data_IF_842936835986
#
_entry.id   IF_842936835986
#
_cell.length_a   1.000
_cell.length_b   1.000
_cell.length_c   1.000
_cell.angle_alpha   90.00
_cell.angle_beta   90.00
_cell.angle_gamma   90.00
#
_symmetry.space_group_name_H-M   'P 1'
#
loop_
_entity.id
_entity.type
_entity.pdbx_description
1 polymer ?
#
# COMPACT_ATOMS: atom_id res chain seq x y z
N UNK A 1 9.96 -5.35 36.49
CA UNK A 1 9.54 -5.49 35.08
C UNK A 1 8.21 -4.67 35.00
N UNK A 2 8.20 -3.69 34.18
CA UNK A 2 6.91 -3.41 33.99
C UNK A 2 5.67 -3.86 33.69
N UNK A 3 5.72 -5.17 33.86
CA UNK A 3 4.28 -5.93 33.35
C UNK A 3 4.27 -6.18 31.92
N UNK A 4 2.96 -6.60 31.47
CA UNK A 4 2.66 -7.50 29.94
C UNK A 4 1.76 -6.51 29.47
N UNK A 5 1.57 -5.21 30.26
CA UNK A 5 0.88 -4.22 29.49
C UNK A 5 1.50 -2.87 30.21
N UNK A 6 1.94 -2.29 29.19
CA UNK A 6 3.06 -0.94 29.78
C UNK A 6 2.48 -0.08 28.90
N UNK A 7 2.42 1.21 30.09
CA UNK A 7 2.08 2.74 29.26
C UNK A 7 3.36 3.27 29.13
N UNK A 8 3.53 4.06 27.80
CA UNK A 8 4.87 4.48 27.21
C UNK A 8 4.41 5.94 27.06
N UNK A 9 4.99 6.83 27.18
CA UNK A 9 4.78 8.45 26.80
C UNK A 9 6.10 8.81 26.09
N UNK A 10 5.48 9.00 24.68
CA UNK A 10 6.30 9.03 22.95
C UNK A 10 6.00 10.41 22.90
N UNK A 11 6.77 11.25 23.81
CA UNK A 11 6.70 12.80 23.26
C UNK A 11 5.37 13.11 24.20
N UNK A 12 4.74 13.84 23.38
CA UNK A 12 3.08 14.65 23.84
C UNK A 12 2.02 12.92 24.16
N UNK A 13 2.57 12.24 22.95
CA UNK A 13 1.64 10.70 22.93
C UNK A 13 1.40 9.79 23.75
N UNK A 14 0.91 9.34 24.59
CA UNK A 14 0.61 8.50 25.37
C UNK A 14 -0.14 6.90 24.71
N UNK A 15 1.26 6.05 25.07
CA UNK A 15 1.14 5.08 24.29
C UNK A 15 1.32 3.55 25.06
N UNK A 16 0.24 2.54 24.42
CA UNK A 16 0.36 1.51 25.74
C UNK A 16 0.65 0.00 24.84
N UNK A 17 1.62 -0.53 25.37
CA UNK A 17 2.19 -1.67 24.70
C UNK A 17 1.98 -2.65 25.02
N UNK A 18 1.33 -3.63 24.21
CA UNK A 18 1.21 -5.23 24.68
C UNK A 18 2.16 -6.36 24.58
N UNK A 19 2.64 -6.59 25.32
CA UNK A 19 4.06 -7.25 25.95
C UNK A 19 3.72 -9.06 25.52
N UNK A 20 2.53 -9.11 25.79
CA UNK A 20 2.22 -10.78 26.22
C UNK A 20 1.07 -11.51 25.24
N UNK A 21 0.78 -12.84 24.47
CA UNK A 21 -0.32 -12.99 24.09
C UNK A 21 -1.89 -13.28 24.69
N UNK A 22 -1.67 -13.12 25.77
CA UNK A 22 -3.21 -13.36 26.39
C UNK A 22 -3.57 -12.07 26.78
N UNK A 23 -2.84 -11.09 27.07
CA UNK A 23 -3.41 -9.68 26.96
C UNK A 23 -3.59 -9.06 25.10
N UNK A 24 -2.61 -9.48 24.29
CA UNK A 24 -2.94 -9.25 23.05
C UNK A 24 -4.37 -9.93 22.55
N UNK A 25 -4.46 -11.21 23.02
CA UNK A 25 -6.03 -11.93 22.54
C UNK A 25 -6.97 -11.29 23.28
N UNK A 26 -6.84 -10.35 24.78
CA UNK A 26 -8.20 -9.55 25.45
C UNK A 26 -7.90 -8.12 24.17
N UNK A 27 -7.10 -7.35 23.37
CA UNK A 27 -7.07 -6.13 22.47
C UNK A 27 -7.84 -6.69 21.11
N UNK A 28 -7.11 -7.83 20.25
CA UNK A 28 -7.15 -8.18 19.24
C UNK A 28 -8.48 -9.06 18.68
N UNK A 29 -8.94 -10.15 20.14
CA UNK A 29 -9.95 -10.64 19.90
C UNK A 29 -10.84 -10.31 20.46
N UNK A 30 -11.04 -9.97 22.53
CA UNK A 30 -12.22 -9.80 22.80
C UNK A 30 -12.86 -8.56 22.46
N UNK A 31 -11.63 -7.86 22.72
CA UNK A 31 -12.37 -6.26 22.56
C UNK A 31 -12.07 -5.50 20.99
N UNK A 32 -11.92 -6.03 20.32
CA UNK A 32 -11.16 -6.24 18.93
C UNK A 32 -11.44 -4.70 18.38
N UNK A 33 -13.60 -4.69 18.72
CA UNK A 33 -14.34 -3.24 18.16
C UNK A 33 -13.31 -1.87 18.44
N UNK A 34 -13.63 -2.25 19.85
CA UNK A 34 -12.79 -0.91 20.63
C UNK A 34 -11.79 -0.53 20.22
N UNK A 35 -10.97 -1.52 20.05
CA UNK A 35 -9.43 -1.50 19.27
C UNK A 35 -8.86 -1.31 17.67
N UNK A 36 -9.93 -1.18 17.31
CA UNK A 36 -9.83 -1.33 15.61
C UNK A 36 -9.01 -0.14 14.89
N UNK A 37 -9.34 0.81 16.14
CA UNK A 37 -8.59 2.44 15.54
C UNK A 37 -7.46 2.35 15.03
N UNK A 38 -6.71 2.87 13.92
CA UNK A 38 -5.43 2.99 13.47
C UNK A 38 -4.78 4.13 13.88
N UNK A 39 -3.41 4.03 14.57
CA UNK A 39 -2.80 5.59 14.27
C UNK A 39 -2.28 5.88 12.73
N UNK A 40 -2.52 6.83 12.65
CA UNK A 40 -2.04 7.42 11.08
C UNK A 40 -0.97 8.01 11.24
N UNK A 41 0.22 7.64 10.34
CA UNK A 41 1.40 8.85 10.72
C UNK A 41 1.27 9.93 10.08
N UNK A 42 1.44 11.13 10.33
CA UNK A 42 1.39 12.48 9.95
C UNK A 42 1.94 12.58 8.40
N UNK A 43 3.01 11.69 8.08
CA UNK A 43 3.96 11.63 7.09
C UNK A 43 3.19 10.87 6.29
N UNK A 44 1.52 10.59 6.27
CA UNK A 44 1.32 9.59 5.59
C UNK A 44 0.12 10.90 4.53
N UNK A 45 -0.42 11.89 4.94
CA UNK A 45 -1.36 12.93 4.37
C UNK A 45 -2.30 12.52 4.02
N UNK A 46 -2.77 13.41 2.98
CA UNK A 46 -3.87 12.93 2.19
C UNK A 46 -4.28 11.42 1.55
N UNK A 47 -2.49 10.54 1.81
CA UNK A 47 -2.94 9.34 1.41
C UNK A 47 -3.75 8.30 1.97
N UNK A 48 -3.34 8.44 3.17
CA UNK A 48 -4.10 7.75 4.40
C UNK A 48 -5.86 7.94 4.44
N UNK A 49 -6.42 9.00 3.70
CA UNK A 49 -7.96 8.77 3.62
C UNK A 49 -8.60 7.66 2.49
N UNK A 50 -7.53 7.41 2.01
CA UNK A 50 -8.15 6.38 0.93
C UNK A 50 -7.03 4.94 0.79
N UNK A 51 -6.20 4.97 1.45
CA UNK A 51 -5.60 4.11 1.83
C UNK A 51 -5.95 2.96 3.24
N UNK A 52 -5.89 1.53 2.28
CA UNK A 52 -6.72 0.51 3.06
C UNK A 52 -5.44 0.41 4.65
N UNK A 53 -4.78 0.27 3.98
CA UNK A 53 -3.70 0.80 5.24
C UNK A 53 -3.65 1.65 6.69
N UNK A 54 -4.72 2.82 6.44
CA UNK A 54 -5.26 3.63 7.17
C UNK A 54 -6.47 4.18 7.58
N UNK A 55 -6.95 3.79 6.79
CA UNK A 55 -8.63 3.81 6.64
C UNK A 55 -9.68 3.24 8.16
N UNK A 56 -10.10 4.01 8.97
CA UNK A 56 -10.83 3.50 9.84
C UNK A 56 -11.71 2.34 9.53
N UNK A 57 -12.22 1.50 11.11
CA UNK A 57 -12.92 -0.04 10.67
C UNK A 57 -14.51 1.01 10.05
N UNK A 58 -14.76 1.40 9.03
CA UNK A 58 -15.67 1.96 8.08
C UNK A 58 -16.40 1.00 7.35
N UNK A 59 -17.45 1.29 7.07
CA UNK A 59 -18.03 0.29 5.67
C UNK A 59 -17.06 0.11 4.28
N UNK A 60 -16.39 1.28 4.10
CA UNK A 60 -15.69 1.73 2.91
C UNK A 60 -14.94 0.62 3.48
N UNK A 61 -13.83 0.75 4.53
CA UNK A 61 -13.00 -0.36 4.92
C UNK A 61 -13.03 -1.51 4.89
N UNK A 62 -14.61 -2.36 5.75
CA UNK A 62 -14.89 -3.39 5.32
C UNK A 62 -14.91 -4.28 4.35
N UNK A 63 -15.93 -3.05 3.28
CA UNK A 63 -15.77 -3.60 1.97
C UNK A 63 -14.91 -3.82 1.03
N UNK A 64 -13.88 -2.95 1.19
CA UNK A 64 -12.39 -3.35 0.85
C UNK A 64 -11.89 -4.44 1.25
N UNK A 65 -11.46 -4.39 2.25
CA UNK A 65 -10.90 -5.91 3.20
C UNK A 65 -11.56 -6.97 2.43
N UNK A 66 -12.92 -7.03 2.20
CA UNK A 66 -13.31 -8.68 2.06
C UNK A 66 -13.37 -8.82 0.71
N UNK A 67 -13.76 -7.68 -0.15
CA UNK A 67 -13.12 -7.75 -1.54
C UNK A 67 -11.66 -8.55 -1.67
N UNK A 68 -10.87 -7.82 -1.11
CA UNK A 68 -9.18 -7.94 -0.78
C UNK A 68 -9.27 -9.57 -0.71
N UNK A 69 -10.03 -9.97 0.71
CA UNK A 69 -9.60 -11.27 1.19
C UNK A 69 -10.37 -12.26 -0.15
N UNK A 70 -11.28 -12.25 -0.51
CA UNK A 70 -11.95 -12.93 -1.40
C UNK A 70 -11.07 -13.36 -3.02
N UNK A 71 -10.06 -11.88 -3.51
CA UNK A 71 -10.52 -12.01 -4.94
C UNK A 71 -8.78 -12.16 -4.84
N UNK A 72 -8.17 -11.50 -3.52
CA UNK A 72 -6.79 -11.30 -3.70
C UNK A 72 -5.93 -13.21 -2.84
N UNK A 73 -6.54 -13.00 -1.59
CA UNK A 73 -6.04 -13.93 -0.63
C UNK A 73 -6.69 -14.99 -0.16
N UNK A 74 -7.54 -15.31 -0.87
CA UNK A 74 -8.43 -16.54 -0.72
C UNK A 74 -7.51 -17.70 -1.35
N UNK A 75 -7.79 -18.65 -0.93
CA UNK A 75 -6.91 -20.06 -1.09
C UNK A 75 -7.13 -20.36 -2.51
N UNK A 76 -8.40 -20.55 -2.73
CA UNK A 76 -8.33 -21.18 -4.29
C UNK A 76 -7.74 -19.71 -5.41
N UNK A 77 -7.75 -18.70 -5.30
CA UNK A 77 -7.40 -17.70 -6.03
C UNK A 77 -5.75 -17.25 -5.68
N UNK A 78 -5.22 -18.11 -4.44
CA UNK A 78 -3.53 -18.44 -4.86
C UNK A 78 -3.36 -19.50 -5.19
N UNK A 79 -4.39 -20.30 -5.64
CA UNK A 79 -3.84 -21.71 -6.13
C UNK A 79 -3.78 -21.73 -7.89
N UNK A 80 -4.45 -20.84 -8.02
CA UNK A 80 -4.65 -20.29 -9.45
C UNK A 80 -3.58 -19.46 -10.11
N UNK A 81 -3.19 -18.52 -9.16
CA UNK A 81 -1.81 -17.61 -9.14
C UNK A 81 -0.74 -18.51 -8.95
N UNK A 82 -0.52 -19.89 -8.75
CA UNK A 82 0.42 -20.80 -8.37
C UNK A 82 1.64 -20.52 -9.72
N UNK A 83 1.29 -20.65 -10.77
CA UNK A 83 2.18 -20.67 -11.98
C UNK A 83 2.19 -19.51 -12.22
N UNK A 84 1.76 -18.14 -12.13
CA UNK A 84 2.59 -16.87 -11.97
C UNK A 84 3.36 -17.08 -11.31
N UNK A 85 3.52 -17.14 -9.76
CA UNK A 85 4.32 -17.28 -8.46
C UNK A 85 5.65 -18.59 -8.88
N UNK A 86 5.60 -19.41 -9.80
CA UNK A 86 6.71 -20.24 -9.62
C UNK A 86 7.55 -19.94 -11.14
N UNK A 87 6.62 -19.15 -11.96
CA UNK A 87 7.41 -17.95 -13.36
C UNK A 87 8.13 -16.59 -12.55
N UNK A 88 7.64 -16.01 -11.37
CA UNK A 88 8.61 -15.08 -11.06
C UNK A 88 9.66 -15.42 -10.07
N UNK A 89 10.01 -16.79 -9.57
CA UNK A 89 10.89 -17.26 -9.18
C UNK A 89 11.98 -18.10 -9.96
N UNK A 90 11.28 -18.41 -11.58
CA UNK A 90 12.38 -19.18 -12.33
C UNK A 90 12.60 -18.11 -12.76
N UNK A 91 12.24 -16.62 -13.26
CA UNK A 91 12.83 -15.88 -13.78
C UNK A 91 13.87 -15.13 -12.60
N UNK A 92 13.63 -14.88 -11.40
CA UNK A 92 15.02 -14.55 -10.81
C UNK A 92 16.07 -15.53 -10.72
N UNK A 93 15.98 -17.12 -10.80
CA UNK A 93 16.60 -18.13 -11.00
C UNK A 93 17.72 -17.97 -12.04
N UNK A 94 16.97 -17.50 -13.06
CA UNK A 94 17.48 -17.30 -14.47
C UNK A 94 18.31 -16.36 -14.66
N UNK A 95 18.20 -15.19 -13.48
CA UNK A 95 19.08 -13.99 -13.79
C UNK A 95 19.90 -13.98 -12.41
N UNK A 96 20.23 -14.59 -11.64
CA UNK A 96 21.08 -15.06 -10.85
C UNK A 96 22.06 -16.02 -11.82
N UNK A 97 21.52 -16.92 -12.24
CA UNK A 97 22.61 -17.97 -13.52
C UNK A 97 23.16 -17.17 -14.18
N UNK A 98 22.39 -15.81 -15.26
CA UNK A 98 23.25 -15.25 -15.69
C UNK A 98 24.30 -14.34 -14.87
N UNK A 99 24.26 -13.49 -13.69
CA UNK A 99 24.88 -12.77 -13.10
C UNK A 99 26.19 -14.09 -13.02
N UNK A 100 25.97 -14.85 -12.54
CA UNK A 100 26.92 -16.22 -12.47
C UNK A 100 28.14 -16.17 -13.65
N UNK A 101 27.39 -16.62 -14.57
CA UNK A 101 27.69 -17.02 -16.28
C UNK A 101 28.72 -15.44 -15.96
N UNK A 102 28.26 -14.60 -16.44
CA UNK A 102 28.47 -13.00 -16.34
C UNK A 102 30.03 -13.01 -15.84
N UNK A 103 30.30 -13.23 -14.17
CA UNK A 103 32.00 -12.95 -14.09
C UNK A 103 31.81 -14.37 -13.34
N UNK A 104 31.90 -15.08 -13.67
CA UNK A 104 32.69 -16.67 -13.41
C UNK A 104 32.76 -17.06 -11.84
N UNK A 105 31.18 -16.73 -11.83
CA UNK A 105 31.09 -17.41 -10.53
C UNK A 105 31.48 -16.93 -9.09
N UNK A 106 31.99 -15.40 -9.58
CA UNK A 106 32.51 -14.53 -8.42
C UNK A 106 31.35 -13.23 -8.37
N UNK A 107 30.22 -13.02 -8.89
CA UNK A 107 29.25 -12.36 -8.78
C UNK A 107 28.84 -12.52 -7.13
N UNK A 108 28.77 -11.27 -6.29
CA UNK A 108 28.12 -11.07 -5.25
C UNK A 108 26.39 -10.23 -5.87
N UNK A 109 25.80 -11.08 -4.90
CA UNK A 109 24.49 -11.12 -5.46
C UNK A 109 24.14 -10.04 -4.26
N UNK A 110 23.01 -8.90 -4.57
CA UNK A 110 21.99 -8.32 -3.37
C UNK A 110 20.98 -9.05 -3.05
N UNK A 111 20.86 -10.01 -2.67
CA UNK A 111 19.75 -11.07 -2.05
C UNK A 111 18.30 -9.94 -1.83
N UNK A 112 18.55 -8.85 -1.25
CA UNK A 112 17.39 -8.06 -0.98
C UNK A 112 17.07 -7.45 -2.24
N UNK A 113 17.89 -6.70 -2.96
CA UNK A 113 17.55 -6.32 -3.94
C UNK A 113 16.62 -6.95 -5.26
N UNK A 114 17.36 -7.78 -5.55
CA UNK A 114 16.47 -9.12 -6.12
C UNK A 114 15.10 -9.77 -5.60
N UNK A 115 15.64 -10.20 -4.51
CA UNK A 115 14.37 -10.45 -3.52
C UNK A 115 13.03 -9.24 -3.75
N UNK A 116 13.11 -8.44 -3.55
CA UNK A 116 12.27 -7.13 -3.49
C UNK A 116 11.81 -7.13 -4.89
N UNK A 117 12.60 -7.04 -5.97
CA UNK A 117 12.03 -6.78 -7.10
C UNK A 117 11.42 -7.92 -7.91
N UNK A 118 12.01 -8.84 -7.55
CA UNK A 118 10.51 -10.26 -7.56
C UNK A 118 9.58 -10.55 -6.86
N UNK A 119 9.27 -9.96 -5.88
CA UNK A 119 8.32 -9.48 -4.61
C UNK A 119 7.07 -8.43 -5.60
N UNK A 120 8.07 -6.84 -5.96
CA UNK A 120 7.32 -6.38 -6.71
C UNK A 120 6.60 -6.78 -8.46
N UNK A 121 7.02 -7.37 -8.54
CA UNK A 121 6.84 -7.75 -9.97
C UNK A 121 5.55 -8.74 -9.71
N UNK A 122 5.70 -9.61 -8.71
CA UNK A 122 4.56 -10.76 -8.51
C UNK A 122 3.34 -10.02 -7.84
N UNK A 123 3.70 -9.39 -6.78
CA UNK A 123 2.21 -8.22 -6.97
C UNK A 123 1.37 -7.63 -7.65
N UNK A 124 2.65 -6.60 -8.87
CA UNK A 124 2.61 -5.78 -10.21
C UNK A 124 1.88 -7.10 -11.29
N UNK A 125 2.34 -8.68 -10.92
CA UNK A 125 1.65 -9.39 -12.14
C UNK A 125 0.24 -9.90 -11.62
N UNK A 126 0.05 -10.23 -10.45
CA UNK A 126 -1.02 -10.60 -9.99
C UNK A 126 -2.43 -9.25 -9.87
N UNK A 127 -1.42 -8.15 -9.53
CA UNK A 127 -2.99 -7.27 -9.77
C UNK A 127 -2.69 -6.60 -10.88
N UNK A 128 -2.27 -6.05 -11.96
CA UNK A 128 -2.38 -5.55 -12.97
C UNK A 128 -1.98 -6.59 -14.25
N UNK A 129 -1.59 -7.85 -13.80
CA UNK A 129 -1.17 -8.30 -15.15
C UNK A 129 0.09 -8.06 -15.94
N UNK A 130 0.84 -7.04 -15.27
CA UNK A 130 2.54 -6.03 -15.52
C UNK A 130 3.46 -6.41 -14.53
N UNK A 131 4.94 -6.73 -15.27
CA UNK A 131 5.76 -6.29 -14.40
C UNK A 131 6.08 -4.86 -13.97
N UNK A 132 5.87 -4.72 -13.22
CA UNK A 132 6.03 -2.66 -13.10
C UNK A 132 7.74 -2.53 -12.92
N UNK A 133 8.94 -3.62 -12.54
CA UNK A 133 10.24 -3.07 -12.39
C UNK A 133 10.41 -4.44 -13.47
N UNK A 134 11.94 -4.18 -13.80
CA UNK A 134 12.70 -5.86 -14.31
C UNK A 134 14.12 -6.18 -13.35
N UNK A 135 14.32 -7.38 -13.42
CA UNK A 135 15.59 -7.47 -13.11
C UNK A 135 16.72 -6.85 -13.42
N UNK A 136 16.73 -7.03 -14.91
CA UNK A 136 17.80 -6.76 -15.93
C UNK A 136 17.64 -4.96 -16.63
N UNK A 137 16.80 -4.23 -16.06
CA UNK A 137 16.98 -2.79 -16.60
C UNK A 137 17.53 -2.02 -15.45
N UNK A 138 17.90 -0.84 -15.72
CA UNK A 138 18.83 0.13 -15.38
C UNK A 138 17.89 1.31 -15.58
N UNK A 139 16.95 1.33 -15.80
CA UNK A 139 15.97 2.50 -16.42
C UNK A 139 15.14 2.87 -15.81
N UNK A 140 13.70 3.56 -15.94
CA UNK A 140 12.79 3.60 -15.75
C UNK A 140 11.74 2.71 -14.80
N UNK A 141 12.05 1.50 -15.05
CA UNK A 141 11.20 0.75 -14.02
C UNK A 141 12.06 0.48 -12.79
N UNK A 142 13.31 1.00 -12.31
CA UNK A 142 14.19 0.96 -11.40
C UNK A 142 13.46 2.26 -10.69
N UNK A 143 13.07 3.11 -11.58
CA UNK A 143 12.18 4.63 -10.88
C UNK A 143 11.34 4.15 -9.75
N UNK A 144 10.45 2.96 -10.40
CA UNK A 144 9.08 2.72 -9.81
C UNK A 144 9.72 2.19 -8.30
N UNK A 145 10.37 1.11 -8.38
CA UNK A 145 10.91 0.61 -7.48
C UNK A 145 11.65 1.47 -6.46
N UNK A 146 12.35 2.11 -6.76
CA UNK A 146 13.20 3.11 -6.05
C UNK A 146 12.42 4.28 -5.01
N UNK A 147 10.95 4.71 -6.15
CA UNK A 147 9.85 5.01 -5.16
C UNK A 147 9.15 4.49 -3.71
N UNK A 148 8.95 3.17 -4.30
CA UNK A 148 8.31 1.94 -3.16
C UNK A 148 9.39 1.99 -2.04
N UNK A 149 10.75 2.02 -2.27
CA UNK A 149 11.54 1.75 -1.10
C UNK A 149 12.11 2.94 -0.49
N UNK A 150 12.05 4.38 -1.18
CA UNK A 150 11.22 5.37 -0.46
C UNK A 150 10.38 5.74 0.86
N UNK A 151 9.52 5.24 0.08
CA UNK A 151 7.91 5.12 0.59
C UNK A 151 8.10 4.35 2.01
N UNK A 152 9.10 2.94 1.78
CA UNK A 152 9.07 2.17 3.04
C UNK A 152 9.80 2.41 4.14
N UNK A 153 11.28 3.46 3.50
CA UNK A 153 12.26 4.06 4.33
C UNK A 153 11.23 5.24 4.95
N UNK A 154 10.83 6.45 4.70
CA UNK A 154 10.08 7.06 5.24
C UNK A 154 9.07 7.00 6.21
N UNK A 155 8.36 5.96 5.79
CA UNK A 155 7.26 5.58 6.93
C UNK A 155 8.05 4.64 8.00
N UNK A 156 8.88 4.38 8.01
CA UNK A 156 9.75 3.71 8.76
C UNK A 156 10.47 4.57 10.00
N UNK A 157 10.69 5.87 9.17
CA UNK A 157 11.50 6.80 10.35
C UNK A 157 10.63 7.32 11.53
N UNK A 158 11.11 7.75 12.61
CA UNK A 158 10.78 8.37 13.79
C UNK A 158 10.41 9.55 12.77
N UNK A 159 9.23 10.14 13.31
CA UNK A 159 8.44 11.60 12.48
C UNK A 159 8.16 12.28 14.15
N UNK A 160 8.59 13.50 14.26
CA UNK A 160 8.47 14.37 15.17
C UNK A 160 6.97 14.67 15.40
N UNK A 161 6.38 15.43 14.48
CA UNK A 161 5.39 15.49 14.44
C UNK A 161 4.16 14.30 14.90
N UNK A 162 4.27 13.50 14.93
CA UNK A 162 3.86 12.04 15.63
C UNK A 162 3.79 11.79 16.92
N UNK A 163 4.52 12.37 17.60
CA UNK A 163 4.82 12.53 19.11
C UNK A 163 4.47 13.50 19.82
N UNK A 164 4.48 15.42 18.89
CA UNK A 164 3.87 16.44 19.22
C UNK A 164 3.32 17.17 18.32
N UNK A 165 1.89 16.22 18.50
CA UNK A 165 0.87 17.42 17.35
C UNK A 165 0.65 18.39 17.24
N UNK A 166 0.76 19.26 18.58
CA UNK A 166 0.52 21.05 18.32
C UNK A 166 2.09 21.83 17.80
N UNK A 167 2.88 20.65 17.20
CA UNK A 167 3.80 21.04 16.06
C UNK A 167 3.94 20.76 14.93
N UNK A 168 2.80 19.80 14.57
CA UNK A 168 2.55 18.82 13.50
C UNK A 168 2.41 19.99 12.12
N UNK A 169 1.72 20.78 12.29
CA UNK A 169 1.45 22.04 10.97
C UNK A 169 2.82 22.36 10.07
N UNK A 170 3.81 22.31 11.21
CA UNK A 170 5.23 23.23 10.79
C UNK A 170 6.30 21.96 9.71
N UNK A 171 5.75 20.74 9.79
CA UNK A 171 6.55 19.56 9.22
C UNK A 171 8.24 19.96 9.32
N UNK A 172 8.43 19.77 10.71
CA UNK A 172 9.95 20.08 10.97
C UNK A 172 11.18 19.41 9.85
N UNK A 173 10.50 17.97 10.05
CA UNK A 173 11.77 17.11 9.24
C UNK A 173 11.27 17.11 8.08
N UNK A 174 10.43 17.68 7.42
CA UNK A 174 9.94 17.91 5.97
C UNK A 174 8.71 16.92 5.46
N UNK A 175 9.13 15.12 6.47
CA UNK A 175 8.68 13.95 5.91
C UNK A 175 7.04 14.12 5.25
N UNK A 176 6.45 15.17 5.47
CA UNK A 176 4.97 15.27 4.98
C UNK A 176 5.18 15.81 3.45
N UNK A 177 6.07 16.33 3.36
CA UNK A 177 6.37 16.97 2.02
C UNK A 177 6.68 15.97 1.03
N UNK A 178 7.97 15.60 1.76
CA UNK A 178 8.72 14.46 1.22
C UNK A 178 7.49 13.36 0.77
N UNK A 179 7.18 13.07 1.56
CA UNK A 179 6.30 11.74 1.34
C UNK A 179 5.02 11.80 0.24
N UNK A 180 4.79 13.22 0.25
CA UNK A 180 3.53 13.49 -0.69
C UNK A 180 3.97 13.48 -2.00
N UNK A 181 5.18 13.86 -2.33
CA UNK A 181 6.15 13.64 -3.53
C UNK A 181 6.13 12.38 -3.76
N UNK A 182 6.67 11.34 -2.57
CA UNK A 182 6.58 9.44 -3.23
C UNK A 182 5.31 9.55 -3.74
N UNK A 183 3.79 9.80 -2.94
CA UNK A 183 2.47 9.22 -3.70
C UNK A 183 2.21 9.55 -4.76
N UNK A 184 2.24 10.76 -4.87
CA UNK A 184 2.39 11.34 -5.97
C UNK A 184 2.83 11.10 -7.16
N UNK A 185 4.08 10.56 -7.26
CA UNK A 185 4.97 9.39 -8.23
C UNK A 185 4.40 8.34 -8.24
N UNK A 186 4.15 7.47 -6.88
CA UNK A 186 3.17 6.35 -7.01
C UNK A 186 2.09 5.91 -7.63
N UNK A 187 1.19 6.99 -7.55
CA UNK A 187 -0.15 7.44 -7.82
C UNK A 187 -0.25 7.85 -9.41
N UNK A 188 0.75 8.32 -10.37
CA UNK A 188 0.82 8.40 -11.42
C UNK A 188 1.16 7.12 -12.27
N UNK A 189 2.17 6.27 -11.60
CA UNK A 189 1.99 4.92 -12.13
C UNK A 189 0.53 4.45 -12.75
N UNK A 190 0.28 4.13 -11.19
CA UNK A 190 -1.13 3.62 -11.17
C UNK A 190 -1.86 3.36 -12.11
N UNK A 191 -2.32 5.51 -11.96
CA UNK A 191 -3.38 6.05 -13.27
C UNK A 191 -2.87 5.85 -14.91
N UNK A 192 -1.85 5.35 -14.89
CA UNK A 192 -1.16 5.05 -16.40
C UNK A 192 -1.86 3.38 -16.56
N UNK A 193 -1.34 2.87 -15.63
CA UNK A 193 -2.07 1.56 -15.76
C UNK A 193 -3.96 1.01 -15.44
N UNK A 194 -4.60 2.26 -14.83
CA UNK A 194 -6.08 1.91 -14.74
C UNK A 194 -6.17 2.88 -16.19
N UNK A 195 -6.04 3.45 -16.35
CA UNK A 195 -6.14 4.54 -18.05
C UNK A 195 -6.37 3.50 -19.10
N UNK A 196 -4.79 2.63 -18.90
CA UNK A 196 -4.39 1.95 -20.58
C UNK A 196 -5.38 0.80 -19.85
N UNK A 197 -5.71 0.16 -18.87
CA UNK A 197 -6.97 -1.14 -19.04
C UNK A 197 -8.42 -0.52 -19.14
N UNK A 198 -8.83 1.13 -19.34
CA UNK A 198 -9.89 1.42 -19.20
C UNK A 198 -10.01 1.65 -20.93
N UNK A 199 -9.09 2.05 -21.60
CA UNK A 199 -8.73 2.31 -23.11
C UNK A 199 -8.87 0.68 -23.55
N UNK A 200 -8.05 -0.22 -22.98
CA UNK A 200 -8.32 -1.64 -23.56
C UNK A 200 -9.99 -2.11 -23.94
N UNK A 201 -10.53 -2.13 -22.09
CA UNK A 201 -12.13 -2.10 -22.29
C UNK A 201 -13.09 -1.18 -23.39
N UNK A 202 -12.96 -0.16 -23.56
CA UNK A 202 -13.77 0.69 -24.42
C UNK A 202 -13.36 0.10 -26.07
N UNK A 203 -12.24 -0.34 -26.09
CA UNK A 203 -11.98 -1.01 -27.17
C UNK A 203 -12.02 -2.82 -27.75
N UNK A 204 -12.81 -3.27 -26.40
CA UNK A 204 -13.64 -4.58 -26.48
C UNK A 204 -12.50 -5.66 -26.42
N UNK A 205 -11.43 -5.17 -25.71
CA UNK A 205 -10.20 -6.18 -25.57
C UNK A 205 -10.98 -7.43 -24.32
N UNK A 206 -10.49 -8.02 -24.42
CA UNK A 206 -10.92 -9.32 -23.38
C UNK A 206 -10.25 -9.03 -22.11
N UNK A 207 -11.28 -9.13 -20.73
CA UNK A 207 -10.82 -9.18 -19.92
C UNK A 207 -9.49 -9.99 -19.49
N UNK A 208 -8.08 -9.26 -18.50
CA UNK A 208 -6.92 -9.79 -18.03
C UNK A 208 -7.46 -10.80 -16.83
N UNK A 209 -8.78 -10.34 -16.19
CA UNK A 209 -9.30 -11.66 -14.78
C UNK A 209 -8.12 -11.33 -13.67
N UNK A 210 -7.29 -10.22 -13.69
CA UNK A 210 -6.88 -10.07 -12.98
C UNK A 210 -7.13 -9.01 -11.90
N UNK A 211 -6.59 -8.49 -10.30
CA UNK A 211 -7.00 -7.70 -9.21
C UNK A 211 -7.90 -6.35 -9.97
N UNK A 212 -7.18 -6.01 -10.75
CA UNK A 212 -7.86 -4.63 -11.18
C UNK A 212 -8.90 -5.01 -11.85
N UNK A 213 -9.17 -5.47 -12.58
CA UNK A 213 -10.42 -6.01 -13.40
C UNK A 213 -11.81 -6.26 -12.19
N UNK A 214 -11.09 -6.96 -11.50
CA UNK A 214 -12.30 -7.15 -10.27
C UNK A 214 -13.03 -5.52 -9.52
N UNK A 215 -11.67 -4.85 -9.48
CA UNK A 215 -12.04 -3.87 -8.68
C UNK A 215 -12.74 -2.78 -9.69
N UNK A 216 -12.28 -2.82 -10.76
CA UNK A 216 -13.19 -2.02 -11.88
C UNK A 216 -14.75 -2.68 -11.86
N UNK A 217 -14.80 -3.87 -12.35
CA UNK A 217 -16.11 -4.71 -12.24
C UNK A 217 -17.30 -4.24 -11.04
N UNK A 218 -16.54 -4.25 -9.57
CA UNK A 218 -17.06 -3.62 -8.57
C UNK A 218 -17.68 -2.43 -8.72
N UNK A 219 -16.70 -0.98 -9.11
CA UNK A 219 -16.80 0.09 -9.39
C UNK A 219 -18.01 -0.11 -10.26
N UNK A 220 -18.07 -0.91 -11.00
CA UNK A 220 -19.37 -0.56 -12.23
C UNK A 220 -21.00 -0.89 -11.61
N UNK A 221 -21.10 -2.14 -10.82
CA UNK A 221 -21.85 -2.97 -10.14
C UNK A 221 -22.77 -1.82 -8.72
N UNK A 222 -21.60 -1.22 -7.57
CA UNK A 222 -21.72 -0.85 -6.56
C UNK A 222 -22.09 0.88 -6.63
N UNK A 223 -22.81 1.41 -7.64
CA UNK A 223 -22.68 2.72 -7.99
C UNK A 223 -23.88 3.41 -6.74
N UNK A 224 -23.76 3.17 -5.78
CA UNK A 224 -24.12 3.89 -4.56
C UNK A 224 -24.26 3.59 -3.11
N UNK A 225 -24.33 1.94 -3.20
CA UNK A 225 -24.54 2.06 -1.58
C UNK A 225 -23.63 1.57 -1.02
N UNK A 226 -22.35 1.71 -1.06
CA UNK A 226 -21.06 1.14 -0.09
C UNK A 226 -20.00 2.60 -0.17
N UNK A 227 -20.35 3.10 -0.52
CA UNK A 227 -19.31 4.94 -0.47
C UNK A 227 -18.18 3.88 -1.69
N UNK A 228 -18.10 3.14 -2.77
CA UNK A 228 -17.16 2.33 -3.42
C UNK A 228 -17.73 2.94 -4.75
N UNK A 229 -17.60 4.30 -5.11
CA UNK A 229 -17.90 4.71 -6.48
C UNK A 229 -16.55 4.71 -7.43
N UNK A 230 -16.71 4.80 -8.97
CA UNK A 230 -15.37 5.14 -9.89
C UNK A 230 -14.23 5.80 -9.11
N UNK A 231 -14.24 6.85 -8.34
CA UNK A 231 -13.39 7.44 -7.94
C UNK A 231 -13.13 7.44 -7.00
N UNK A 232 -13.46 6.26 -5.63
CA UNK A 232 -13.25 6.22 -4.26
C UNK A 232 -12.37 4.81 -5.06
N UNK A 233 -12.69 3.97 -5.58
CA UNK A 233 -12.00 2.75 -6.20
C UNK A 233 -10.65 2.99 -6.73
N UNK A 234 -11.12 3.91 -7.50
CA UNK A 234 -9.65 4.66 -8.34
C UNK A 234 -8.81 5.79 -7.29
N UNK A 235 -9.76 6.53 -5.91
CA UNK A 235 -8.28 6.91 -5.13
C UNK A 235 -7.67 6.15 -4.23
N UNK A 236 -8.09 4.44 -4.21
CA UNK A 236 -7.11 3.57 -3.75
C UNK A 236 -5.33 3.36 -4.38
N UNK A 237 -5.85 3.77 -6.15
CA UNK A 237 -4.76 3.92 -6.58
C UNK A 237 -4.71 5.62 -7.27
N UNK A 238 -4.96 6.03 -6.85
CA UNK A 238 -4.40 7.64 -7.74
C UNK A 238 -5.10 8.24 -6.93
N UNK A 239 -3.89 9.65 -7.09
CA UNK A 239 -4.81 11.20 -6.46
C UNK A 239 -5.95 11.76 -7.31
N UNK A 240 -7.12 11.28 -6.98
CA UNK A 240 -8.12 12.47 -7.51
C UNK A 240 -8.28 14.02 -7.02
N UNK A 241 -7.99 14.64 -7.97
CA UNK A 241 -7.37 15.69 -7.99
C UNK A 241 -8.67 16.91 -7.27
N UNK A 242 -9.05 16.58 -6.36
CA UNK A 242 -10.11 17.33 -5.93
C UNK A 242 -10.01 18.74 -5.42
N UNK A 243 -10.74 19.70 -6.25
CA UNK A 243 -9.40 20.85 -6.11
C UNK A 243 -9.87 21.53 -4.63
N UNK A 244 -9.28 21.51 -4.19
CA UNK A 244 -8.95 22.59 -2.88
C UNK A 244 -10.38 23.84 -3.14
N UNK A 245 -11.27 23.93 -3.15
CA UNK A 245 -12.04 25.09 -2.41
C UNK A 245 -11.69 25.48 -0.98
N UNK A 246 -10.62 26.25 -1.01
CA UNK A 246 -10.20 26.92 0.21
C UNK A 246 -11.75 27.55 1.10
N UNK A 247 -12.15 26.95 1.90
CA UNK A 247 -13.21 27.79 2.95
C UNK A 247 -13.25 27.00 3.86
N UNK A 248 -12.74 28.03 5.26
CA UNK A 248 -12.75 27.83 6.53
C UNK A 248 -14.21 27.84 6.82
N UNK A 249 -14.43 27.15 7.78
CA UNK A 249 -14.77 27.03 9.18
C UNK A 249 -14.67 26.07 10.05
N UNK A 250 -13.83 26.58 11.42
CA UNK A 250 -14.36 25.68 12.36
C UNK A 250 -15.60 26.12 13.39
N UNK A 251 -16.31 24.91 13.87
CA UNK A 251 -16.24 24.89 15.33
C UNK A 251 -15.73 24.07 16.43
N UNK A 252 -15.27 24.96 17.18
CA UNK A 252 -15.03 23.83 18.59
C UNK A 252 -16.62 23.83 19.20
N UNK A 253 -16.11 23.16 20.27
CA UNK A 253 -17.39 23.28 21.47
C UNK A 253 -18.43 21.81 21.62
N UNK A 254 -18.44 21.36 22.90
CA UNK A 254 -17.61 21.41 24.02
C UNK A 254 -16.86 20.54 24.84
#
# INVERSE_FOLDING_TARGET
MYGPLMSLRLGAVTTVVVSSPDVAREFLQRHDAAFASRSVPDATGDHATNSVAWLPNSPRWRALSRIMAAELFAPHRLDALRRLRREKVQELVDHVARLAEREGGAAAVDVGRVAFATSLNLLSSTIFSRNLTSLDDHGESMEFKEVVVEIMEAGGCPNVSDFFPAIAAADLQGWRRRMAGLFARLHRVFDAVVEERLSERDAGEARKGDFLDVLLDVAVRDNDSAGLDRDTLRSLFTVTRTRACLLLSVPLIP
#
